data_IF_068638018431
#
_entry.id   IF_068638018431
#
_cell.length_a   1.000
_cell.length_b   1.000
_cell.length_c   1.000
_cell.angle_alpha   90.00
_cell.angle_beta   90.00
_cell.angle_gamma   90.00
#
_symmetry.space_group_name_H-M   'P 1'
#
loop_
_entity.id
_entity.type
_entity.pdbx_description
1 polymer ?
#
# COMPACT_ATOMS: atom_id res chain seq x y z
N UNK A 1 11.55 8.33 -66.68
CA UNK A 1 11.19 7.68 -65.55
C UNK A 1 10.07 6.79 -65.69
N UNK A 2 10.66 5.43 -65.51
CA UNK A 2 9.31 4.88 -65.28
C UNK A 2 7.92 4.29 -64.81
N UNK A 3 7.15 3.98 -65.09
CA UNK A 3 6.00 3.77 -64.17
C UNK A 3 6.02 3.49 -63.04
N UNK A 4 6.68 2.96 -62.72
CA UNK A 4 7.25 1.61 -61.19
C UNK A 4 7.87 3.17 -60.80
N UNK A 5 8.83 3.76 -60.65
CA UNK A 5 9.51 4.74 -59.47
C UNK A 5 8.43 5.90 -59.65
N UNK A 6 7.54 6.59 -60.50
CA UNK A 6 6.47 7.07 -59.92
C UNK A 6 5.63 6.28 -58.75
N UNK A 7 5.36 5.29 -59.03
CA UNK A 7 4.16 4.33 -57.87
C UNK A 7 4.51 4.33 -56.28
N UNK A 8 6.35 4.05 -56.49
CA UNK A 8 7.37 3.83 -55.32
C UNK A 8 7.23 5.43 -54.73
N UNK A 9 7.45 6.70 -55.70
CA UNK A 9 7.17 7.71 -54.71
C UNK A 9 6.03 8.35 -54.03
N UNK A 10 5.02 7.96 -54.79
CA UNK A 10 3.64 8.06 -53.75
C UNK A 10 3.64 7.31 -52.86
N UNK A 11 4.16 5.75 -52.42
CA UNK A 11 3.81 5.39 -51.40
C UNK A 11 4.67 5.91 -50.74
N UNK A 12 5.73 6.52 -50.57
CA UNK A 12 6.77 6.88 -49.68
C UNK A 12 6.38 8.10 -49.44
N UNK A 13 5.11 9.11 -49.80
CA UNK A 13 4.50 10.05 -49.52
C UNK A 13 3.51 9.93 -48.73
N UNK A 14 2.87 8.89 -49.26
CA UNK A 14 1.65 8.45 -48.11
C UNK A 14 2.18 8.22 -46.89
N UNK A 15 3.02 7.24 -46.54
CA UNK A 15 3.37 6.53 -45.59
C UNK A 15 4.41 7.75 -44.73
N UNK A 16 5.23 8.47 -45.19
CA UNK A 16 5.11 9.96 -44.41
C UNK A 16 3.88 10.80 -43.65
N UNK A 17 3.29 10.95 -44.45
CA UNK A 17 1.80 11.58 -44.02
C UNK A 17 1.21 10.82 -42.83
N UNK A 18 1.24 9.26 -43.25
CA UNK A 18 0.44 8.66 -42.12
C UNK A 18 1.23 8.66 -41.12
N UNK A 19 2.45 8.69 -41.03
CA UNK A 19 3.26 8.75 -39.65
C UNK A 19 3.43 10.18 -38.71
N UNK A 20 3.11 11.48 -39.84
CA UNK A 20 3.34 12.60 -39.39
C UNK A 20 1.82 12.43 -38.82
N UNK A 21 0.63 12.22 -39.01
CA UNK A 21 -0.44 12.13 -38.85
C UNK A 21 -0.65 11.56 -37.14
N UNK A 22 -0.18 10.04 -36.91
CA UNK A 22 -0.15 9.23 -36.03
C UNK A 22 0.62 10.17 -35.15
N UNK A 23 1.83 10.79 -35.03
CA UNK A 23 2.24 11.59 -34.58
C UNK A 23 1.76 12.87 -33.58
N UNK A 24 0.89 13.60 -34.90
CA UNK A 24 0.17 15.02 -34.53
C UNK A 24 -0.99 14.31 -33.68
N UNK A 25 -1.97 13.23 -33.92
CA UNK A 25 -2.57 12.51 -32.88
C UNK A 25 -2.49 12.04 -32.13
N UNK A 26 -1.08 11.69 -31.56
CA UNK A 26 -0.50 11.06 -30.22
C UNK A 26 -0.15 12.54 -29.56
N UNK A 27 0.58 13.61 -30.05
CA UNK A 27 1.03 14.97 -29.49
C UNK A 27 -0.59 15.75 -28.86
N UNK A 28 -1.49 15.51 -30.00
CA UNK A 28 -2.63 15.79 -29.50
C UNK A 28 -3.53 14.91 -28.17
N UNK A 29 -3.13 14.24 -27.53
CA UNK A 29 -3.75 12.76 -26.84
C UNK A 29 -2.86 13.35 -25.43
N UNK A 30 -1.08 13.78 -25.81
CA UNK A 30 -0.85 14.19 -24.92
C UNK A 30 -1.02 15.28 -24.23
N UNK A 31 -1.02 16.28 -25.08
CA UNK A 31 -1.82 17.78 -25.00
C UNK A 31 -3.04 17.75 -24.10
N UNK A 32 -3.62 17.16 -24.63
CA UNK A 32 -5.18 16.63 -23.56
C UNK A 32 -5.14 16.59 -22.30
N UNK A 33 -4.45 15.30 -21.97
CA UNK A 33 -4.07 14.26 -21.04
C UNK A 33 -3.23 15.41 -20.03
N UNK A 34 -2.36 16.05 -20.57
CA UNK A 34 -1.79 17.31 -19.87
C UNK A 34 -2.67 18.46 -19.31
N UNK A 35 -3.53 18.82 -20.19
CA UNK A 35 -4.57 19.34 -19.78
C UNK A 35 -5.79 19.32 -18.45
N UNK A 36 -6.14 17.76 -18.74
CA UNK A 36 -6.70 17.17 -17.53
C UNK A 36 -6.23 17.26 -16.34
N UNK A 37 -4.85 16.72 -16.65
CA UNK A 37 -3.89 16.61 -15.16
C UNK A 37 -3.73 17.91 -14.76
N UNK A 38 -3.41 19.14 -15.50
CA UNK A 38 -3.07 20.45 -14.58
C UNK A 38 -4.31 21.20 -14.56
N UNK A 39 -5.38 20.73 -15.03
CA UNK A 39 -6.87 21.38 -14.06
C UNK A 39 -6.94 20.47 -12.83
N UNK A 40 -6.72 19.00 -12.79
CA UNK A 40 -6.80 18.12 -11.39
C UNK A 40 -5.94 19.01 -10.56
N UNK A 41 -4.65 19.07 -10.81
CA UNK A 41 -3.59 19.64 -10.23
C UNK A 41 -3.71 20.96 -9.71
N UNK A 42 -3.89 22.36 -10.73
CA UNK A 42 -4.23 23.25 -10.20
C UNK A 42 -6.08 23.89 -9.62
N UNK A 43 -6.49 22.43 -9.23
CA UNK A 43 -7.66 22.59 -8.70
C UNK A 43 -6.89 22.57 -6.99
N UNK A 44 -5.96 21.64 -7.01
CA UNK A 44 -5.19 21.36 -5.91
C UNK A 44 -4.14 22.47 -4.99
N UNK A 45 -4.09 23.46 -6.02
CA UNK A 45 -3.23 24.21 -5.81
C UNK A 45 -3.78 26.01 -4.94
N UNK A 46 -4.83 25.50 -4.72
CA UNK A 46 -5.64 27.15 -3.87
C UNK A 46 -5.60 26.73 -2.49
N UNK A 47 -5.26 25.36 -2.14
CA UNK A 47 -4.83 25.28 -0.81
C UNK A 47 -3.28 25.62 -0.79
N UNK A 48 -2.84 26.92 0.35
CA UNK A 48 -1.56 27.33 0.23
C UNK A 48 -0.92 25.95 0.65
N UNK A 49 0.51 25.90 0.26
CA UNK A 49 1.03 24.72 0.45
C UNK A 49 1.23 24.83 2.29
N UNK A 50 0.54 23.71 3.21
CA UNK A 50 0.84 23.52 4.17
C UNK A 50 1.88 23.34 4.18
N UNK A 51 2.77 24.44 5.13
CA UNK A 51 4.34 24.17 5.37
C UNK A 51 3.78 22.84 5.87
N UNK A 52 4.80 22.03 5.26
CA UNK A 52 5.14 20.23 5.98
C UNK A 52 5.30 20.84 7.39
N UNK A 53 4.10 20.62 8.17
CA UNK A 53 4.04 20.72 9.04
C UNK A 53 5.73 19.48 10.07
N UNK A 54 6.11 19.96 10.72
CA UNK A 54 6.87 19.31 11.04
C UNK A 54 6.18 18.12 12.35
N UNK A 55 4.88 18.06 11.83
CA UNK A 55 3.77 17.67 13.16
C UNK A 55 3.47 15.77 12.69
N UNK A 56 4.63 15.27 11.69
CA UNK A 56 4.62 13.49 11.59
C UNK A 56 5.65 13.65 12.54
N UNK A 57 6.90 14.23 12.69
CA UNK A 57 8.01 14.82 13.85
C UNK A 57 7.52 14.82 15.30
N UNK A 58 6.24 15.91 15.49
CA UNK A 58 6.35 16.01 17.07
C UNK A 58 5.04 15.89 17.27
N UNK A 59 4.26 14.95 17.00
CA UNK A 59 2.93 14.32 17.91
C UNK A 59 3.62 12.85 18.21
N UNK A 60 4.40 12.27 18.00
CA UNK A 60 4.90 11.16 18.45
C UNK A 60 6.53 10.85 18.83
N UNK A 61 6.83 11.81 19.19
CA UNK A 61 8.23 12.29 20.37
C UNK A 61 7.56 12.35 21.69
N UNK A 62 6.72 11.55 21.81
CA UNK A 62 6.77 11.42 23.45
C UNK A 62 6.99 9.64 23.46
N UNK A 63 8.78 9.78 23.72
CA UNK A 63 9.38 8.90 24.15
C UNK A 63 8.69 7.26 23.51
N UNK A 64 8.50 7.05 22.49
CA UNK A 64 8.91 6.02 21.62
C UNK A 64 10.27 4.81 22.61
N UNK A 65 9.59 3.67 23.37
CA UNK A 65 10.90 3.13 23.17
C UNK A 65 11.52 2.24 22.06
N UNK A 66 12.89 2.57 22.07
CA UNK A 66 13.97 2.65 21.18
C UNK A 66 13.59 0.71 20.75
N UNK A 67 13.11 0.72 19.73
CA UNK A 67 12.43 -0.88 19.06
C UNK A 67 13.80 -1.24 18.31
N UNK A 68 14.94 -0.52 18.33
CA UNK A 68 16.31 -0.91 18.19
C UNK A 68 16.91 -1.97 19.10
N UNK A 69 17.00 -2.16 20.28
CA UNK A 69 17.16 -2.89 21.42
C UNK A 69 16.26 -4.53 21.74
N UNK A 70 15.41 -4.58 20.33
CA UNK A 70 14.69 -5.76 20.36
C UNK A 70 14.43 -6.47 18.92
N UNK A 71 16.42 -6.29 18.23
CA UNK A 71 16.64 -6.86 17.47
C UNK A 71 17.29 -8.02 18.04
N UNK A 72 16.41 -9.39 17.96
CA UNK A 72 16.53 -10.78 18.31
C UNK A 72 18.13 -11.22 17.89
N UNK A 73 18.94 -10.79 17.91
CA UNK A 73 20.43 -11.38 17.39
C UNK A 73 20.00 -12.99 17.08
N UNK A 74 20.25 -13.41 16.13
CA UNK A 74 20.50 -14.96 15.67
C UNK A 74 21.71 -15.97 16.69
N UNK A 75 21.65 -16.31 17.72
CA UNK A 75 22.50 -16.98 18.42
C UNK A 75 23.81 -16.32 18.97
N UNK A 76 24.16 -15.51 19.66
CA UNK A 76 25.46 -15.38 19.65
C UNK A 76 25.46 -15.05 21.35
N UNK A 77 25.65 -16.04 22.39
CA UNK A 77 26.24 -16.46 23.72
C UNK A 77 27.15 -15.49 24.43
N UNK A 78 26.27 -14.47 25.29
CA UNK A 78 27.39 -13.25 25.77
C UNK A 78 27.68 -14.09 26.86
N UNK A 79 28.94 -13.96 27.41
CA UNK A 79 30.27 -14.29 28.20
C UNK A 79 29.84 -13.83 29.59
N UNK A 80 29.39 -14.80 30.53
CA UNK A 80 29.24 -14.47 31.91
C UNK A 80 30.83 -13.74 32.39
N UNK A 81 30.48 -12.62 32.66
CA UNK A 81 31.44 -12.34 33.60
C UNK A 81 30.51 -12.01 35.17
N UNK A 82 31.09 -12.83 35.82
CA UNK A 82 30.71 -12.53 37.40
C UNK A 82 31.57 -11.22 37.99
N UNK A 83 30.54 -10.46 38.39
CA UNK A 83 31.12 -9.71 39.94
C UNK A 83 29.57 -9.32 40.42
N UNK A 84 29.64 -9.67 41.54
CA UNK A 84 28.73 -9.62 42.93
C UNK A 84 28.49 -8.21 43.24
N UNK A 85 27.78 -8.24 42.87
CA UNK A 85 26.63 -7.20 43.74
C UNK A 85 25.22 -7.63 44.62
N UNK A 86 25.07 -8.51 45.63
CA UNK A 86 24.13 -8.63 46.58
C UNK A 86 23.40 -8.00 46.91
N UNK A 87 22.04 -7.51 45.67
CA UNK A 87 20.67 -7.48 46.33
C UNK A 87 19.61 -7.88 46.29
N UNK A 88 18.92 -8.29 47.53
CA UNK A 88 17.97 -8.76 48.23
C UNK A 88 16.82 -7.94 48.03
N UNK A 89 15.67 -9.14 46.64
CA UNK A 89 14.24 -9.10 47.04
C UNK A 89 13.68 -7.83 45.70
N UNK A 90 13.87 -8.37 44.49
CA UNK A 90 12.70 -8.88 44.02
C UNK A 90 12.76 -9.46 42.78
N UNK A 91 11.59 -10.61 42.77
CA UNK A 91 11.34 -11.52 42.63
C UNK A 91 11.66 -11.10 40.78
N UNK A 92 12.44 -11.47 39.80
CA UNK A 92 12.64 -11.31 38.39
C UNK A 92 12.09 -12.41 38.37
N UNK A 93 10.72 -12.31 38.23
CA UNK A 93 9.93 -13.28 37.45
C UNK A 93 10.39 -13.12 35.82
N UNK A 94 11.31 -14.12 35.55
CA UNK A 94 11.80 -14.20 34.36
C UNK A 94 10.60 -14.81 33.18
N UNK A 95 9.59 -13.98 32.74
CA UNK A 95 9.13 -14.26 31.60
C UNK A 95 9.35 -14.70 30.74
N UNK A 96 8.93 -16.36 30.78
CA UNK A 96 9.80 -17.25 29.69
C UNK A 96 8.56 -16.55 28.29
N UNK A 97 9.19 -16.03 27.73
CA UNK A 97 8.80 -15.34 26.58
C UNK A 97 8.41 -16.68 25.75
N UNK A 98 7.26 -17.03 25.94
CA UNK A 98 6.92 -18.29 25.16
C UNK A 98 6.97 -18.20 23.83
N UNK A 99 7.66 -18.57 23.18
CA UNK A 99 7.59 -18.53 21.70
C UNK A 99 6.04 -18.71 21.10
N UNK A 100 5.29 -17.73 20.44
CA UNK A 100 4.46 -17.58 19.83
C UNK A 100 4.76 -19.44 18.78
N UNK A 101 3.39 -19.84 18.87
CA UNK A 101 3.29 -20.96 17.67
C UNK A 101 3.02 -20.52 16.13
N UNK A 102 3.43 -20.33 15.44
CA UNK A 102 3.03 -19.56 13.76
C UNK A 102 1.27 -19.63 13.50
N UNK A 103 0.65 -20.75 14.43
CA UNK A 103 -0.93 -20.36 13.99
C UNK A 103 -1.39 -19.09 15.15
N UNK A 104 -0.92 -19.18 16.61
CA UNK A 104 -1.21 -18.43 17.59
C UNK A 104 -1.18 -16.91 17.10
N UNK A 105 0.87 -16.80 16.01
CA UNK A 105 1.04 -15.48 15.60
C UNK A 105 -0.19 -14.97 14.30
N UNK A 106 -0.16 -16.27 13.49
CA UNK A 106 -1.59 -15.67 12.79
C UNK A 106 -2.45 -15.07 12.88
N UNK A 107 -3.38 -16.08 14.06
CA UNK A 107 -4.18 -15.22 15.17
C UNK A 107 -4.42 -14.09 15.75
N UNK A 108 -3.33 -14.09 15.99
CA UNK A 108 -2.68 -12.33 16.52
C UNK A 108 -2.94 -11.12 15.17
N UNK A 109 -2.27 -11.56 14.30
CA UNK A 109 -2.61 -10.99 12.96
C UNK A 109 -3.35 -10.82 12.29
N UNK A 110 -4.91 -11.28 12.46
CA UNK A 110 -5.74 -11.58 11.84
C UNK A 110 -6.82 -10.39 12.79
N UNK A 111 -6.54 -10.66 14.58
CA UNK A 111 -7.08 -9.92 15.28
C UNK A 111 -6.58 -8.45 15.00
N UNK A 112 -5.02 -8.02 14.96
CA UNK A 112 -4.42 -6.73 14.36
C UNK A 112 -4.99 -5.88 13.40
N UNK A 113 -5.18 -7.24 12.11
CA UNK A 113 -5.96 -6.37 10.83
C UNK A 113 -7.21 -5.77 11.09
N UNK A 114 -7.88 -6.44 12.17
CA UNK A 114 -9.42 -6.31 12.53
C UNK A 114 -9.63 -4.90 12.94
N UNK A 115 -8.60 -4.63 14.22
CA UNK A 115 -8.16 -3.20 14.87
C UNK A 115 -7.82 -1.97 13.79
N UNK A 116 -7.38 -2.03 12.76
CA UNK A 116 -6.96 -1.33 11.76
C UNK A 116 -8.13 -1.14 11.11
N UNK A 117 -9.04 -2.03 10.75
CA UNK A 117 -10.04 -1.86 10.06
C UNK A 117 -11.31 -0.96 10.54
N UNK A 118 -11.17 -1.23 12.16
CA UNK A 118 -11.88 -0.17 13.06
C UNK A 118 -11.44 0.79 13.17
N UNK A 119 -10.13 0.92 13.30
CA UNK A 119 -9.47 2.08 13.16
C UNK A 119 -9.97 2.85 11.98
N UNK A 120 -9.90 2.93 10.45
CA UNK A 120 -9.91 2.85 9.46
C UNK A 120 -11.63 3.50 9.07
N UNK A 121 -12.84 2.75 9.77
CA UNK A 121 -14.43 2.86 9.94
C UNK A 121 -14.69 3.74 10.70
N UNK A 122 -13.71 3.73 12.12
CA UNK A 122 -14.01 5.32 12.68
C UNK A 122 -13.37 6.41 12.26
N UNK A 123 -12.20 6.33 11.71
CA UNK A 123 -11.40 7.59 10.93
C UNK A 123 -12.50 7.89 10.07
N UNK A 124 -12.91 7.28 9.16
CA UNK A 124 -13.31 7.79 7.78
C UNK A 124 -15.03 8.21 8.11
N UNK A 125 -15.52 7.73 9.07
CA UNK A 125 -16.85 8.34 9.58
C UNK A 125 -16.96 9.67 10.69
N UNK A 126 -15.27 10.69 11.05
CA UNK A 126 -15.16 11.50 11.56
C UNK A 126 -15.55 12.99 10.04
N UNK A 127 -16.33 14.13 11.05
CA UNK A 127 -17.11 15.08 10.78
C UNK A 127 -15.94 15.78 9.80
N UNK A 128 -14.02 15.60 10.11
CA UNK A 128 -13.28 16.05 9.44
C UNK A 128 -12.90 15.24 8.31
N UNK A 129 -12.91 14.19 8.30
CA UNK A 129 -12.64 13.17 7.27
C UNK A 129 -13.85 12.80 6.60
N UNK A 130 -14.79 13.22 6.66
CA UNK A 130 -16.03 13.24 5.53
C UNK A 130 -16.01 14.69 4.97
N UNK A 131 -15.40 16.06 5.51
CA UNK A 131 -15.62 16.93 4.78
C UNK A 131 -14.43 17.15 4.11
N UNK A 132 -13.45 16.21 3.82
CA UNK A 132 -12.12 16.16 3.42
C UNK A 132 -12.54 15.46 1.94
N UNK A 133 -13.15 14.58 2.27
CA UNK A 133 -13.69 13.70 1.49
C UNK A 133 -14.58 14.61 0.36
N UNK A 134 -15.67 14.81 1.09
CA UNK A 134 -16.48 16.02 -0.02
C UNK A 134 -15.86 17.08 -1.01
N UNK A 135 -14.93 17.82 -0.16
CA UNK A 135 -14.51 18.76 -1.15
C UNK A 135 -13.55 17.80 -2.32
N UNK A 136 -13.33 16.24 -2.44
CA UNK A 136 -12.54 15.65 -3.44
C UNK A 136 -13.86 15.19 -4.07
N UNK A 137 -15.41 15.56 -3.99
CA UNK A 137 -16.19 15.07 -4.67
C UNK A 137 -16.96 16.13 -5.39
N UNK A 138 -16.49 17.23 -5.10
CA UNK A 138 -17.16 18.62 -5.95
C UNK A 138 -17.24 18.40 -7.28
N UNK A 139 -16.46 17.89 -7.76
CA UNK A 139 -16.11 17.88 -9.51
C UNK A 139 -17.90 16.76 -10.02
N UNK A 140 -18.01 15.93 -8.57
CA UNK A 140 -18.86 14.63 -9.05
C UNK A 140 -20.43 15.43 -9.39
N UNK A 141 -20.99 15.00 -10.10
CA UNK A 141 -22.34 14.89 -10.44
C UNK A 141 -23.47 15.16 -8.91
N UNK A 142 -24.19 15.71 -8.58
CA UNK A 142 -24.83 15.48 -7.09
C UNK A 142 -25.38 14.20 -6.58
N UNK A 143 -26.20 13.36 -8.02
CA UNK A 143 -26.28 11.96 -7.61
C UNK A 143 -25.02 10.81 -7.29
N UNK A 144 -23.95 11.34 -8.09
CA UNK A 144 -22.90 10.44 -7.72
C UNK A 144 -22.19 11.09 -6.43
N UNK A 145 -21.95 12.17 -5.89
CA UNK A 145 -21.18 12.56 -4.78
C UNK A 145 -22.47 11.59 -3.94
N UNK A 146 -23.67 11.82 -4.03
CA UNK A 146 -24.56 11.00 -2.86
C UNK A 146 -24.22 9.69 -2.63
N UNK A 147 -24.29 8.93 -3.71
CA UNK A 147 -24.17 7.49 -3.88
C UNK A 147 -22.66 7.37 -3.11
N UNK A 148 -21.68 8.31 -3.81
CA UNK A 148 -19.88 7.86 -3.11
C UNK A 148 -20.46 7.91 -1.56
N UNK A 149 -21.16 8.98 -0.80
CA UNK A 149 -21.39 9.45 0.35
C UNK A 149 -22.00 7.87 0.83
N UNK A 150 -23.20 7.64 0.73
CA UNK A 150 -24.15 6.25 0.75
C UNK A 150 -22.80 5.00 1.08
N UNK A 151 -22.01 4.88 -0.06
CA UNK A 151 -20.95 3.87 0.04
C UNK A 151 -19.89 3.53 0.98
N UNK A 152 -19.38 5.05 0.62
CA UNK A 152 -18.97 4.90 2.19
C UNK A 152 -18.78 4.96 3.73
N UNK A 153 -19.93 5.16 3.71
CA UNK A 153 -21.07 5.26 5.08
C UNK A 153 -21.31 3.24 5.17
N UNK A 154 -21.96 3.09 4.19
CA UNK A 154 -21.75 1.29 3.96
C UNK A 154 -21.12 0.60 3.88
N UNK A 155 -19.32 0.86 3.79
CA UNK A 155 -18.09 0.34 3.94
C UNK A 155 -17.98 0.45 5.59
N UNK A 156 -17.74 2.11 5.66
CA UNK A 156 -17.43 1.73 7.29
C UNK A 156 -18.24 1.33 8.53
N UNK A 157 -19.92 0.61 7.80
CA UNK A 157 -20.37 -0.06 8.76
C UNK A 157 -20.19 -1.20 8.66
N UNK A 158 -19.99 -1.80 7.61
CA UNK A 158 -19.41 -3.75 7.02
C UNK A 158 -17.87 -3.60 8.20
N UNK A 159 -16.59 -2.71 7.51
CA UNK A 159 -16.08 -2.82 8.25
C UNK A 159 -15.54 -2.80 10.08
N UNK A 160 -16.58 -1.21 10.13
CA UNK A 160 -16.77 -1.05 11.42
C UNK A 160 -17.41 -1.91 12.68
N UNK A 161 -18.17 -3.31 12.68
CA UNK A 161 -19.06 -3.52 12.90
C UNK A 161 -18.31 -4.57 14.10
N UNK A 162 -18.61 -4.67 15.57
CA UNK A 162 -18.07 -5.06 16.29
C UNK A 162 -16.98 -4.20 16.80
N UNK A 163 -16.40 -2.66 16.30
CA UNK A 163 -15.14 -2.35 16.56
C UNK A 163 -15.43 -1.76 18.35
N UNK A 164 -14.60 -1.91 19.31
CA UNK A 164 -14.62 -1.72 20.73
C UNK A 164 -14.46 -0.14 20.42
N UNK A 165 -15.17 1.02 21.65
CA UNK A 165 -14.91 1.74 21.89
C UNK A 165 -13.65 2.62 22.54
N UNK A 166 -12.84 2.37 22.23
CA UNK A 166 -11.20 2.64 22.79
C UNK A 166 -11.05 4.41 22.49
N UNK A 167 -11.58 4.54 21.29
CA UNK A 167 -11.66 6.23 20.60
C UNK A 167 -11.86 7.14 21.86
N UNK A 168 -12.67 6.72 22.76
CA UNK A 168 -13.48 7.77 23.64
C UNK A 168 -12.48 7.82 24.77
N UNK A 169 -11.23 6.82 25.11
CA UNK A 169 -10.54 7.19 25.90
C UNK A 169 -8.88 7.07 25.57
N UNK A 170 -8.05 8.67 25.55
CA UNK A 170 -6.74 8.66 25.29
C UNK A 170 -5.92 7.71 25.90
N UNK A 171 -5.98 7.34 27.13
CA UNK A 171 -5.05 6.33 28.06
C UNK A 171 -5.21 4.88 27.35
N UNK A 172 -6.68 4.68 27.30
CA UNK A 172 -6.73 3.23 26.53
C UNK A 172 -6.76 2.86 25.30
N UNK A 173 -6.67 3.99 24.44
CA UNK A 173 -6.07 3.97 22.95
C UNK A 173 -4.06 4.23 23.24
N UNK A 174 -3.81 4.83 24.07
CA UNK A 174 -2.07 4.80 24.27
C UNK A 174 -2.03 3.17 24.64
N UNK A 175 -2.94 2.81 25.57
CA UNK A 175 -2.33 1.31 25.74
C UNK A 175 -2.88 0.38 24.64
N UNK A 176 -3.60 0.31 24.42
CA UNK A 176 -3.72 -0.67 23.15
C UNK A 176 -2.93 -0.51 21.63
N UNK A 177 -2.61 0.69 21.86
CA UNK A 177 -1.42 0.85 20.28
C UNK A 177 0.11 -0.02 21.00
N UNK A 178 0.33 0.37 22.32
CA UNK A 178 1.50 -0.13 23.16
C UNK A 178 1.47 -1.76 23.37
N UNK A 179 0.20 -2.31 23.18
CA UNK A 179 -0.27 -4.06 22.86
C UNK A 179 0.15 -4.34 21.86
N UNK A 180 -0.70 -3.82 21.17
CA UNK A 180 -0.57 -4.55 19.54
C UNK A 180 0.79 -4.20 19.05
N UNK A 181 1.70 -3.01 19.53
CA UNK A 181 3.67 -3.17 19.29
C UNK A 181 4.10 -4.28 19.84
N UNK A 182 3.64 -4.53 21.19
CA UNK A 182 4.50 -5.72 21.75
C UNK A 182 3.64 -7.08 20.91
N UNK A 183 2.49 -7.29 20.23
CA UNK A 183 2.02 -8.30 20.03
C UNK A 183 2.59 -8.71 18.32
N UNK A 184 2.65 -7.11 17.95
CA UNK A 184 3.86 -7.38 16.45
C UNK A 184 4.92 -7.98 16.31
N UNK A 185 6.19 -7.44 17.87
CA UNK A 185 7.25 -7.85 18.12
C UNK A 185 7.65 -9.21 18.21
N UNK A 186 6.55 -9.76 18.78
CA UNK A 186 6.33 -11.29 18.92
C UNK A 186 5.60 -11.79 18.14
N UNK A 187 4.90 -11.65 16.90
CA UNK A 187 4.60 -12.26 15.77
C UNK A 187 6.14 -12.22 15.06
N UNK A 188 6.19 -11.09 14.56
CA UNK A 188 7.36 -10.96 14.23
C UNK A 188 8.90 -11.91 14.77
N UNK A 189 8.60 -12.44 15.92
CA UNK A 189 9.76 -13.38 16.59
C UNK A 189 9.18 -14.90 16.06
N UNK A 190 8.41 -14.99 15.87
CA UNK A 190 7.45 -16.15 15.51
C UNK A 190 7.41 -16.12 13.55
N UNK A 191 8.34 -15.54 12.85
CA UNK A 191 8.16 -15.47 11.69
C UNK A 191 7.29 -15.46 10.90
N UNK A 192 6.27 -14.64 11.75
CA UNK A 192 4.98 -14.76 10.89
C UNK A 192 5.20 -13.57 9.67
N UNK A 193 5.07 -13.99 8.26
CA UNK A 193 4.57 -13.44 7.28
C UNK A 193 3.91 -12.06 7.18
N UNK A 194 3.28 -11.62 7.68
CA UNK A 194 2.39 -10.30 7.60
C UNK A 194 2.56 -9.89 8.85
N UNK A 195 3.10 -10.48 9.73
CA UNK A 195 4.09 -9.09 10.72
C UNK A 195 5.17 -8.59 10.34
N UNK A 196 5.96 -9.71 9.59
CA UNK A 196 6.80 -9.02 9.24
C UNK A 196 6.86 -7.66 8.28
N UNK A 197 5.73 -7.94 6.92
CA UNK A 197 5.35 -6.97 6.60
C UNK A 197 4.75 -5.73 7.30
N UNK A 198 4.30 -5.93 7.99
CA UNK A 198 3.28 -4.65 8.63
C UNK A 198 4.88 -4.19 10.05
N UNK A 199 5.96 -4.81 10.26
CA UNK A 199 6.40 -4.04 11.22
C UNK A 199 7.31 -3.25 10.45
N UNK A 200 7.22 -3.05 8.97
CA UNK A 200 8.33 -1.87 8.23
C UNK A 200 8.08 -0.64 8.71
N UNK A 201 7.06 -0.37 9.77
CA UNK A 201 7.39 1.19 10.62
C UNK A 201 7.74 0.70 12.32
N UNK A 202 8.62 1.80 12.27
CA UNK A 202 9.05 2.80 11.62
C UNK A 202 9.90 2.13 10.38
N UNK A 203 10.48 2.56 9.60
CA UNK A 203 11.79 2.37 8.34
C UNK A 203 12.87 2.23 8.92
N UNK A 204 13.52 1.50 9.16
CA UNK A 204 14.97 1.55 9.15
C UNK A 204 15.84 0.49 8.58
N UNK A 205 17.11 0.80 8.59
CA UNK A 205 18.27 0.26 6.93
C UNK A 205 17.77 -0.68 7.48
N UNK A 206 17.83 -1.48 8.40
CA UNK A 206 18.13 -3.23 8.93
C UNK A 206 16.56 -3.56 8.25
N UNK A 207 15.45 -3.14 8.42
CA UNK A 207 14.11 -3.37 8.07
C UNK A 207 14.63 -3.66 6.38
N UNK A 208 15.18 -2.57 5.93
CA UNK A 208 14.71 -2.45 4.20
C UNK A 208 15.53 -4.01 3.66
N UNK A 209 16.50 -4.13 4.34
CA UNK A 209 17.77 -5.16 4.37
C UNK A 209 16.83 -7.10 4.48
N UNK A 210 15.95 -6.72 4.92
CA UNK A 210 15.30 -8.03 5.08
C UNK A 210 14.02 -8.00 4.77
N UNK A 211 13.70 -6.92 3.96
CA UNK A 211 12.07 -6.61 3.63
C UNK A 211 11.92 -7.72 2.34
N UNK A 212 12.99 -7.45 1.10
CA UNK A 212 12.93 -8.35 0.38
C UNK A 212 12.58 -10.54 0.67
N UNK A 213 13.17 -10.53 1.51
CA UNK A 213 12.69 -12.06 1.99
C UNK A 213 11.19 -12.14 2.66
N UNK A 214 10.60 -10.62 3.24
CA UNK A 214 9.57 -10.91 3.84
C UNK A 214 8.66 -11.20 2.51
N UNK A 215 8.47 -10.22 1.70
CA UNK A 215 7.78 -10.11 0.56
C UNK A 215 7.58 -11.35 -0.34
N UNK A 216 8.99 -12.51 -0.53
CA UNK A 216 9.06 -13.58 -0.84
C UNK A 216 8.25 -14.33 -0.53
N UNK A 217 8.28 -14.71 1.28
CA UNK A 217 7.54 -15.57 1.50
C UNK A 217 6.12 -15.03 1.66
N UNK A 218 5.76 -14.11 1.46
CA UNK A 218 4.43 -13.34 1.08
C UNK A 218 4.06 -14.46 -0.22
N UNK A 219 4.57 -13.85 -1.21
CA UNK A 219 4.24 -14.47 -2.49
C UNK A 219 4.06 -16.28 -2.37
N UNK A 220 5.41 -16.95 -1.68
CA UNK A 220 5.49 -18.60 -1.67
C UNK A 220 4.18 -18.77 -0.64
N UNK A 221 3.47 -18.03 0.00
CA UNK A 221 2.54 -18.51 0.95
C UNK A 221 1.42 -18.58 0.15
N UNK A 222 1.03 -18.29 -1.16
CA UNK A 222 0.37 -18.10 -1.69
C UNK A 222 -1.55 -17.63 -1.21
N UNK A 223 -1.19 -16.79 -0.06
CA UNK A 223 -2.24 -16.17 0.31
C UNK A 223 -2.45 -14.32 -0.31
N UNK A 224 -4.10 -14.72 -0.79
CA UNK A 224 -4.08 -13.60 -1.76
C UNK A 224 -3.98 -12.29 -0.47
N UNK A 225 -4.75 -12.14 0.52
CA UNK A 225 -4.29 -10.81 1.84
C UNK A 225 -3.38 -10.78 2.01
N UNK A 226 -1.92 -11.79 1.79
CA UNK A 226 -0.87 -10.98 2.36
C UNK A 226 -0.40 -10.49 1.18
N UNK A 227 -0.44 -11.69 -0.45
CA UNK A 227 0.22 -10.72 -1.54
C UNK A 227 -0.73 -9.04 -1.45
N UNK A 228 -1.56 -9.40 -1.31
CA UNK A 228 -2.31 -7.58 -1.12
C UNK A 228 -1.81 -6.40 -0.62
N UNK A 229 -0.74 -6.60 0.97
CA UNK A 229 0.15 -5.83 1.38
C UNK A 229 1.43 -5.87 1.05
N UNK A 230 1.70 -6.46 -0.11
CA UNK A 230 3.04 -6.30 -0.28
C UNK A 230 2.94 -5.13 -1.47
N UNK A 231 2.39 -4.24 -1.54
CA UNK A 231 1.93 -3.17 -2.68
C UNK A 231 2.48 -1.91 -1.62
N UNK A 232 2.30 -1.83 -0.63
CA UNK A 232 2.79 -0.98 0.36
C UNK A 232 4.17 -1.03 0.57
N UNK A 233 4.86 -2.08 0.66
CA UNK A 233 5.89 -2.65 1.30
C UNK A 233 7.14 -2.57 0.05
N UNK A 234 6.71 -3.07 -1.11
CA UNK A 234 7.54 -3.07 -2.40
C UNK A 234 7.22 -1.58 -2.67
N UNK A 235 6.22 -0.60 -2.36
CA UNK A 235 6.58 1.51 -2.62
C UNK A 235 8.02 1.52 -1.97
N UNK A 236 8.25 1.33 -1.18
CA UNK A 236 9.39 1.75 0.17
C UNK A 236 10.66 0.92 -0.48
N UNK A 237 10.72 -0.49 -0.84
CA UNK A 237 12.04 -0.75 -1.70
C UNK A 237 12.15 -0.16 -2.99
N UNK A 238 11.38 0.51 -3.64
CA UNK A 238 11.56 1.02 -4.97
C UNK A 238 11.52 2.64 -5.14
N UNK A 239 11.42 3.43 -3.55
CA UNK A 239 11.32 4.56 -3.47
C UNK A 239 12.92 5.29 -3.66
N UNK A 240 13.84 3.70 -2.98
CA UNK A 240 15.39 4.63 -2.98
C UNK A 240 15.98 4.09 -4.47
N UNK A 241 15.48 3.73 -5.56
CA UNK A 241 15.61 3.18 -6.68
C UNK A 241 15.54 3.79 -8.43
N UNK A 242 15.11 5.25 -7.72
CA UNK A 242 13.86 6.19 -8.68
C UNK A 242 14.99 6.11 -10.33
N UNK A 243 13.40 5.47 -10.71
CA UNK A 243 13.40 5.75 -11.90
C UNK A 243 12.93 7.08 -12.32
N UNK A 244 13.02 7.59 -13.47
CA UNK A 244 12.35 8.69 -13.97
C UNK A 244 10.95 7.88 -15.03
N UNK A 245 10.77 6.38 -15.08
CA UNK A 245 10.09 5.78 -16.34
C UNK A 245 8.74 6.09 -15.86
N UNK A 246 8.07 5.94 -17.42
CA UNK A 246 6.38 5.92 -17.18
C UNK A 246 5.78 4.69 -16.03
N UNK A 247 7.03 3.53 -15.77
CA UNK A 247 6.74 2.86 -15.15
C UNK A 247 6.31 2.86 -13.77
N UNK A 248 7.57 3.93 -12.72
CA UNK A 248 7.41 4.90 -11.70
C UNK A 248 5.89 5.43 -11.07
N UNK A 249 5.62 5.59 -12.01
CA UNK A 249 4.16 6.70 -12.27
C UNK A 249 2.62 5.26 -11.84
N UNK A 250 2.81 4.11 -11.83
CA UNK A 250 2.00 3.68 -11.41
C UNK A 250 1.89 3.28 -10.26
N UNK A 251 0.80 3.55 -9.28
CA UNK A 251 1.11 3.29 -8.05
C UNK A 251 0.31 1.79 -7.50
N UNK A 252 2.46 1.18 -6.90
CA UNK A 252 2.34 -0.05 -6.48
C UNK A 252 0.86 -0.91 -5.68
N UNK A 253 1.02 -0.53 -4.73
CA UNK A 253 -0.54 -0.66 -4.03
C UNK A 253 -1.33 -1.20 -4.40
N UNK A 254 -2.15 -0.54 -5.86
CA UNK A 254 -2.98 -1.07 -6.97
C UNK A 254 -2.64 -2.31 -7.55
N UNK A 255 -1.44 -2.49 -8.01
CA UNK A 255 -1.16 -3.06 -8.75
C UNK A 255 -0.70 -4.70 -8.22
N UNK A 256 -0.53 -4.97 -6.76
CA UNK A 256 -0.75 -6.05 -5.79
C UNK A 256 -1.70 -6.35 -5.33
N UNK A 257 -2.64 -5.51 -5.16
CA UNK A 257 -4.23 -5.70 -5.23
C UNK A 257 -4.93 -6.27 -5.72
N UNK A 258 -4.52 -6.40 -7.28
CA UNK A 258 -5.31 -6.10 -8.60
C UNK A 258 -4.74 -8.04 -8.69
N UNK A 259 -3.46 -8.26 -8.69
CA UNK A 259 -2.74 -8.96 -8.64
C UNK A 259 -3.14 -10.45 -7.79
N UNK A 260 -3.49 -9.75 -6.31
CA UNK A 260 -4.36 -10.75 -5.22
C UNK A 260 -5.69 -10.78 -5.49
N UNK A 261 -6.44 -10.06 -6.36
CA UNK A 261 -7.88 -10.51 -6.64
C UNK A 261 -7.97 -11.57 -7.81
N UNK A 262 -6.47 -11.69 -8.41
CA UNK A 262 -6.91 -12.54 -9.94
C UNK A 262 -6.30 -13.91 -9.00
N UNK A 263 -6.16 -13.70 -7.99
CA UNK A 263 -5.22 -15.22 -7.13
C UNK A 263 -6.21 -15.33 -5.73
N UNK A 264 -7.42 -14.85 -6.18
CA UNK A 264 -8.67 -15.14 -5.51
C UNK A 264 -8.80 -14.13 -4.35
N UNK A 265 -8.44 -13.31 -4.03
CA UNK A 265 -9.02 -12.22 -2.94
C UNK A 265 -10.20 -11.56 -3.42
N UNK A 266 -11.17 -11.73 -2.17
CA UNK A 266 -12.47 -10.88 -2.87
C UNK A 266 -12.58 -9.52 -2.99
N UNK A 267 -12.45 -8.96 -4.08
CA UNK A 267 -12.45 -7.27 -4.75
C UNK A 267 -13.98 -6.92 -5.10
N UNK A 268 -14.73 -7.86 -4.67
CA UNK A 268 -16.28 -7.54 -5.04
C UNK A 268 -16.81 -6.01 -4.33
N UNK A 269 -18.43 -5.95 -4.40
CA UNK A 269 -19.10 -5.03 -3.92
C UNK A 269 -19.23 -6.06 -2.19
N UNK A 270 -18.81 -4.74 -1.35
CA UNK A 270 -19.43 -5.37 -0.37
C UNK A 270 -17.79 -5.81 0.43
N UNK A 271 -17.10 -6.41 -0.25
CA UNK A 271 -15.54 -7.30 0.13
C UNK A 271 -14.93 -6.59 1.04
N UNK A 272 -14.03 -6.47 2.16
CA UNK A 272 -13.40 -6.05 2.76
C UNK A 272 -12.23 -5.66 2.47
N UNK A 273 -11.74 -5.82 0.67
CA UNK A 273 -10.72 -5.45 0.29
C UNK A 273 -10.84 -4.29 -0.17
N UNK A 274 -12.05 -4.07 -1.13
CA UNK A 274 -12.78 -2.92 -1.84
C UNK A 274 -13.38 -2.11 -0.49
N UNK A 275 -13.75 -2.21 0.68
CA UNK A 275 -14.02 -1.65 1.82
C UNK A 275 -13.06 -0.89 2.10
N UNK A 276 -11.31 -1.55 2.76
CA UNK A 276 -10.50 -0.88 2.80
C UNK A 276 -10.14 -0.07 1.78
N UNK A 277 -9.92 -0.02 0.57
CA UNK A 277 -9.64 0.72 -0.48
C UNK A 277 -10.23 1.93 -0.26
N UNK A 278 -12.00 2.09 -0.85
CA UNK A 278 -12.54 2.71 -0.29
C UNK A 278 -12.26 3.80 1.15
N UNK A 279 -12.25 3.48 2.10
CA UNK A 279 -11.47 4.06 3.48
C UNK A 279 -10.46 4.54 3.30
N UNK A 280 -9.52 4.21 2.73
CA UNK A 280 -8.38 4.62 2.53
C UNK A 280 -8.25 5.66 1.33
N UNK A 281 -8.79 5.95 0.72
CA UNK A 281 -8.34 6.52 -0.65
C UNK A 281 -9.68 7.23 -1.59
N UNK A 282 -9.09 8.19 -1.93
CA UNK A 282 -10.15 9.26 -3.05
C UNK A 282 -11.56 8.84 -3.85
N UNK A 283 -12.43 8.30 -3.12
CA UNK A 283 -13.67 8.69 -3.05
C UNK A 283 -14.46 7.35 -4.46
N UNK A 284 -13.85 5.90 -4.17
CA UNK A 284 -14.81 5.14 -5.36
C UNK A 284 -14.72 4.00 -4.57
N UNK A 285 -15.92 4.09 -3.52
CA UNK A 285 -16.53 3.36 -2.98
C UNK A 285 -17.86 2.90 -3.49
N UNK A 286 -18.64 2.91 -4.55
CA UNK A 286 -19.95 3.07 -5.36
C UNK A 286 -19.05 1.66 -6.17
N UNK A 287 -17.89 1.63 -6.52
CA UNK A 287 -17.39 0.70 -7.53
C UNK A 287 -17.91 -0.56 -8.00
N UNK A 288 -17.75 -1.62 -8.62
CA UNK A 288 -18.21 -2.55 -9.16
C UNK A 288 -17.27 -3.98 -8.34
N UNK A 289 -16.08 -3.18 -8.74
CA UNK A 289 -14.73 -3.99 -8.43
C UNK A 289 -13.57 -3.10 -8.09
N UNK A 290 -12.72 -3.74 -7.39
CA UNK A 290 -11.50 -3.09 -7.12
C UNK A 290 -10.80 -2.54 -8.88
N UNK A 291 -11.24 -3.42 -9.98
CA UNK A 291 -10.47 -3.08 -11.17
C UNK A 291 -11.20 -1.77 -11.42
N UNK A 292 -12.49 -2.00 -11.63
CA UNK A 292 -13.41 -0.42 -11.65
C UNK A 292 -13.42 0.51 -10.94
N UNK A 293 -12.96 0.45 -9.82
CA UNK A 293 -11.97 1.41 -8.76
C UNK A 293 -10.95 2.14 -9.47
N UNK A 294 -9.74 1.57 -9.64
CA UNK A 294 -8.53 1.99 -10.21
C UNK A 294 -8.99 2.55 -11.78
N UNK A 295 -9.22 2.17 -12.75
CA UNK A 295 -9.76 2.07 -14.07
C UNK A 295 -9.50 3.74 -13.99
N UNK A 296 -10.34 4.35 -13.61
CA UNK A 296 -10.71 5.99 -13.80
C UNK A 296 -9.63 6.84 -12.90
N UNK A 297 -8.74 6.28 -12.34
CA UNK A 297 -7.28 7.17 -11.87
C UNK A 297 -6.35 7.15 -12.63
N UNK A 298 -6.01 7.02 -13.70
CA UNK A 298 -5.11 6.26 -14.54
C UNK A 298 -5.76 7.11 -16.22
N UNK A 299 -4.97 7.56 -16.43
CA UNK A 299 -5.08 7.78 -18.32
C UNK A 299 -4.70 6.30 -19.44
N UNK A 300 -5.15 6.04 -20.08
CA UNK A 300 -5.12 4.77 -20.70
C UNK A 300 -4.00 3.72 -21.19
N UNK A 301 -3.42 5.31 -21.26
CA UNK A 301 -1.95 4.49 -21.32
C UNK A 301 -1.29 4.01 -20.55
N UNK A 302 -1.53 4.44 -19.25
CA UNK A 302 -0.98 4.03 -17.80
C UNK A 302 -1.72 2.71 -17.44
N UNK A 303 -2.90 2.39 -17.87
CA UNK A 303 -4.03 1.44 -17.41
C UNK A 303 -2.66 0.42 -18.57
N UNK A 304 -3.00 0.34 -19.97
CA UNK A 304 -2.26 -0.60 -20.33
C UNK A 304 -0.88 -1.12 -19.79
N UNK A 305 -0.20 -0.35 -19.29
CA UNK A 305 1.16 -0.53 -18.18
C UNK A 305 0.87 -1.15 -17.37
N UNK A 306 -0.26 -0.62 -16.77
CA UNK A 306 -0.36 -1.76 -15.44
C UNK A 306 -1.56 -3.15 -15.18
N UNK A 307 -2.23 -3.11 -16.38
CA UNK A 307 -2.66 -4.96 -17.10
C UNK A 307 -1.86 -5.00 -17.60
N UNK A 308 -0.50 -5.11 -18.60
CA UNK A 308 0.94 -5.83 -18.91
C UNK A 308 1.61 -6.02 -17.68
N UNK A 309 2.15 -5.30 -16.38
CA UNK A 309 2.34 -5.73 -15.70
C UNK A 309 1.68 -6.99 -14.87
N UNK A 310 0.40 -6.15 -14.75
CA UNK A 310 -0.21 -7.56 -13.57
C UNK A 310 0.17 -9.14 -14.31
N UNK A 311 -0.74 -8.81 -15.83
CA UNK A 311 -0.67 -10.37 -16.21
C UNK A 311 1.03 -10.79 -15.90
N UNK A 312 2.18 -10.09 -16.42
CA UNK A 312 3.52 -10.56 -15.99
C UNK A 312 3.80 -10.99 -14.72
N UNK A 313 2.97 -10.40 -13.45
CA UNK A 313 3.94 -10.84 -12.43
C UNK A 313 2.53 -11.70 -12.03
N UNK A 314 1.44 -12.21 -12.55
CA UNK A 314 0.01 -12.85 -12.34
C UNK A 314 1.28 -14.41 -13.10
N UNK A 315 1.60 -14.12 -14.30
CA UNK A 315 2.10 -15.61 -15.04
C UNK A 315 3.39 -16.01 -14.13
N UNK A 316 4.55 -15.53 -13.64
CA UNK A 316 5.57 -15.27 -12.72
C UNK A 316 5.25 -15.85 -11.38
N UNK A 317 4.15 -15.70 -10.44
CA UNK A 317 4.04 -16.64 -9.37
C UNK A 317 3.30 -17.90 -9.77
N UNK A 318 2.30 -17.93 -10.69
CA UNK A 318 1.78 -19.34 -10.95
C UNK A 318 3.04 -20.00 -11.63
N UNK A 319 4.05 -19.94 -12.39
CA UNK A 319 4.96 -20.75 -12.77
C UNK A 319 5.73 -20.87 -11.63
N UNK A 320 6.07 -19.50 -10.88
CA UNK A 320 7.37 -20.31 -9.61
C UNK A 320 8.33 -19.28 -10.00
N UNK A 321 8.39 -18.46 -11.20
CA UNK A 321 9.68 -17.54 -11.44
C UNK A 321 9.82 -16.32 -10.41
N UNK A 322 9.37 -16.04 -9.48
CA UNK A 322 9.66 -15.61 -8.56
C UNK A 322 10.84 -14.79 -8.13
N UNK A 323 12.19 -15.45 -8.39
CA UNK A 323 13.60 -14.89 -8.76
C UNK A 323 13.76 -13.60 -9.00
N UNK A 324 14.36 -12.63 -8.42
CA UNK A 324 14.63 -11.16 -8.76
C UNK A 324 13.34 -10.43 -8.94
N UNK A 325 11.80 -10.71 -8.17
CA UNK A 325 11.00 -10.15 -8.02
C UNK A 325 11.59 -8.97 -7.14
N UNK A 326 11.84 -8.97 -6.44
CA UNK A 326 12.18 -7.57 -5.22
C UNK A 326 13.14 -7.28 -5.41
N UNK A 327 14.41 -7.68 -6.39
CA UNK A 327 15.74 -7.19 -6.67
C UNK A 327 15.41 -5.66 -6.66
N UNK A 328 16.56 -4.68 -6.29
CA UNK A 328 16.45 -3.93 -6.85
C UNK A 328 16.90 -3.74 -8.26
N UNK A 329 16.36 -2.87 -9.12
CA UNK A 329 16.59 -2.73 -10.59
C UNK A 329 17.97 -2.05 -10.50
N UNK A 330 18.65 -2.81 -11.24
CA UNK A 330 20.49 -2.13 -11.76
C UNK A 330 20.24 -0.82 -12.27
N UNK A 331 21.58 -0.52 -11.23
CA UNK A 331 21.75 0.77 -11.44
C UNK A 331 21.93 1.32 -12.63
N UNK A 332 21.54 2.37 -13.49
CA UNK A 332 21.33 2.60 -14.63
C UNK A 332 22.72 3.34 -15.00
#
# INVERSE_FOLDING_TARGET
MSRLTRRLSWIALALGLIVQLISHRQLLQLAQSTWVHAGAWLANEDEPPESFPDRLAHNSAAEMPNIASYALAPGDSVPTNDTATKHPGADSSTISRTKLSPEAARSLMQEHRRELDCELALSARSPEELAKRERKWRWLPPHMAQAERQALQDAAGRLGRGCPHWKDDPEALKRRQEERQAQLVSAVAANDPSARITAIRPITPQFIEQLPDALYDAVLSGDPELIAQIGWADQWLRARARGDGPEDLIHRPFLWALVACDLGLDCLPGSPTLDRHCLRGTGICGSPTLDAAIRPLYPEVLMTILDQQRDELLQRIRSGQIAGLFDPPPNP
#
